data_IF_950103504799
#
_entry.id   IF_950103504799
#
_cell.length_a   1.000
_cell.length_b   1.000
_cell.length_c   1.000
_cell.angle_alpha   90.00
_cell.angle_beta   90.00
_cell.angle_gamma   90.00
#
_symmetry.space_group_name_H-M   'P 1'
#
loop_
_entity.id
_entity.type
_entity.pdbx_description
1 polymer ?
#
# COMPACT_ATOMS: atom_id res chain seq x y z
N UNK A 1 -30.89 45.13 -57.91
CA UNK A 1 -31.40 43.76 -57.83
C UNK A 1 -29.94 42.96 -57.01
N UNK A 2 -30.15 43.16 -55.35
CA UNK A 2 -29.06 42.58 -54.91
C UNK A 2 -29.33 41.13 -53.72
N UNK A 3 -28.72 39.84 -54.70
CA UNK A 3 -28.51 38.58 -53.80
C UNK A 3 -28.07 38.45 -52.40
N UNK A 4 -28.34 38.17 -51.85
CA UNK A 4 -28.10 38.50 -50.29
C UNK A 4 -27.77 36.56 -50.09
N UNK A 5 -26.69 36.32 -49.88
CA UNK A 5 -26.20 34.41 -49.62
C UNK A 5 -26.30 34.29 -48.44
N UNK A 6 -26.97 33.38 -47.87
CA UNK A 6 -27.18 32.98 -46.30
C UNK A 6 -26.09 32.01 -46.30
N UNK A 7 -25.26 31.98 -45.29
CA UNK A 7 -24.39 30.81 -45.22
C UNK A 7 -24.98 29.92 -43.72
N UNK A 8 -24.77 28.95 -44.18
CA UNK A 8 -25.45 27.59 -43.43
C UNK A 8 -24.68 27.50 -42.82
N UNK A 9 -23.87 27.86 -41.36
CA UNK A 9 -23.15 27.00 -40.34
C UNK A 9 -23.37 25.65 -39.57
N UNK A 10 -22.84 24.72 -40.31
CA UNK A 10 -23.08 23.52 -39.67
C UNK A 10 -22.70 23.14 -38.72
N UNK A 11 -23.07 23.21 -36.93
CA UNK A 11 -22.70 22.34 -35.91
C UNK A 11 -22.33 21.22 -35.91
N UNK A 12 -20.78 21.22 -35.83
CA UNK A 12 -20.72 19.35 -35.61
C UNK A 12 -20.53 19.52 -34.37
N UNK A 13 -21.57 18.44 -34.04
CA UNK A 13 -21.40 17.69 -32.38
C UNK A 13 -20.29 16.85 -32.38
N UNK A 14 -19.23 16.98 -31.34
CA UNK A 14 -18.03 16.18 -31.35
C UNK A 14 -18.52 14.98 -30.04
N UNK A 15 -18.69 13.82 -30.52
CA UNK A 15 -19.41 12.71 -29.58
C UNK A 15 -17.80 12.13 -28.88
N UNK A 16 -17.70 12.94 -27.85
CA UNK A 16 -16.78 12.35 -27.10
C UNK A 16 -17.18 10.62 -26.58
N UNK A 17 -16.59 9.97 -26.67
CA UNK A 17 -16.49 8.37 -26.09
C UNK A 17 -15.69 8.68 -25.15
N UNK A 18 -16.31 8.65 -24.04
CA UNK A 18 -15.53 8.05 -22.69
C UNK A 18 -15.13 6.67 -22.68
N UNK A 19 -14.08 6.03 -23.38
CA UNK A 19 -13.20 4.95 -23.20
C UNK A 19 -12.98 4.56 -21.65
N UNK A 20 -14.21 4.21 -20.78
CA UNK A 20 -13.50 3.81 -19.20
C UNK A 20 -12.60 2.64 -19.35
N UNK A 21 -11.27 2.88 -18.84
CA UNK A 21 -10.49 1.69 -19.12
C UNK A 21 -10.84 0.90 -17.73
N UNK A 22 -11.24 -0.44 -17.76
CA UNK A 22 -11.50 -1.33 -16.74
C UNK A 22 -10.08 -1.38 -16.42
N UNK A 23 -10.11 -0.98 -14.81
CA UNK A 23 -8.59 -1.92 -14.31
C UNK A 23 -8.96 -3.22 -14.49
N UNK A 24 -7.49 -3.93 -14.78
CA UNK A 24 -7.76 -5.57 -14.09
C UNK A 24 -8.21 -5.74 -13.08
N UNK A 25 -9.14 -6.82 -12.72
CA UNK A 25 -9.30 -6.92 -11.41
C UNK A 25 -7.89 -7.58 -10.72
N UNK A 26 -7.56 -7.68 -9.62
CA UNK A 26 -6.76 -8.27 -8.73
C UNK A 26 -6.67 -9.90 -9.15
N UNK A 27 -6.20 -10.27 -10.03
CA UNK A 27 -6.33 -12.03 -9.76
C UNK A 27 -6.04 -12.67 -7.98
N UNK A 28 -7.21 -13.14 -7.99
CA UNK A 28 -7.34 -14.00 -6.70
C UNK A 28 -6.23 -15.22 -6.60
N UNK A 29 -5.44 -15.09 -5.24
CA UNK A 29 -4.41 -16.08 -5.21
C UNK A 29 -4.86 -17.38 -5.33
N UNK A 30 -3.93 -18.11 -5.57
CA UNK A 30 -3.90 -19.93 -5.79
C UNK A 30 -3.66 -20.29 -4.41
N UNK A 31 -4.07 -20.80 -3.95
CA UNK A 31 -3.95 -21.15 -2.35
C UNK A 31 -3.57 -23.18 -2.94
N UNK A 32 -2.66 -23.81 -2.20
CA UNK A 32 -2.23 -24.79 -2.14
C UNK A 32 -2.31 -25.48 -0.85
N UNK A 33 -2.37 -26.82 -0.79
CA UNK A 33 -2.47 -27.02 0.46
C UNK A 33 -4.05 -26.48 1.22
N UNK A 34 -4.56 -27.84 2.50
CA UNK A 34 -5.41 -27.01 3.24
C UNK A 34 -5.19 -25.97 4.72
N UNK A 35 -5.72 -24.98 4.21
CA UNK A 35 -5.40 -23.93 5.29
C UNK A 35 -6.34 -24.28 6.69
N UNK A 36 -7.34 -24.84 6.68
CA UNK A 36 -7.70 -25.45 7.65
C UNK A 36 -7.62 -27.07 8.48
N UNK A 37 -6.60 -27.67 7.86
CA UNK A 37 -5.67 -28.80 8.31
C UNK A 37 -4.19 -28.76 9.02
N UNK A 38 -3.58 -29.38 8.76
CA UNK A 38 -2.06 -29.75 9.34
C UNK A 38 -1.06 -29.68 8.08
N UNK A 39 -1.41 -29.15 6.48
CA UNK A 39 -1.18 -28.92 5.60
C UNK A 39 0.01 -27.68 6.15
N UNK A 40 1.25 -27.72 5.04
CA UNK A 40 2.03 -26.48 4.48
C UNK A 40 1.50 -25.92 3.32
N UNK A 41 0.84 -24.68 3.74
CA UNK A 41 0.12 -24.01 3.05
C UNK A 41 1.10 -23.30 2.04
N UNK A 42 1.05 -22.89 0.69
CA UNK A 42 1.53 -22.41 -0.21
C UNK A 42 0.62 -20.93 -0.77
N UNK A 43 0.61 -19.58 -0.44
CA UNK A 43 -0.05 -18.94 -1.22
C UNK A 43 0.52 -17.94 -2.27
N UNK A 44 -0.09 -18.05 -3.49
CA UNK A 44 0.75 -17.71 -5.01
C UNK A 44 -0.27 -16.69 -5.73
N UNK A 45 0.57 -15.96 -6.71
CA UNK A 45 0.27 -15.09 -7.48
C UNK A 45 -0.63 -14.47 -6.86
N UNK A 46 -0.53 -13.67 -5.53
CA UNK A 46 -1.31 -12.88 -4.62
C UNK A 46 -1.14 -11.66 -5.35
N UNK A 47 -2.42 -10.74 -6.03
CA UNK A 47 -2.99 -9.57 -6.19
C UNK A 47 -2.10 -8.08 -5.13
N UNK A 48 -2.40 -7.60 -6.04
CA UNK A 48 -2.23 -5.92 -5.17
C UNK A 48 -3.11 -5.07 -4.48
N UNK A 49 -3.48 -5.29 -3.20
CA UNK A 49 -4.70 -4.08 -2.69
C UNK A 49 -4.02 -2.81 -2.42
N UNK A 50 -4.73 -1.93 -1.97
CA UNK A 50 -4.77 -0.44 -1.29
C UNK A 50 -4.80 -0.68 0.20
N UNK A 51 -3.70 -0.22 0.41
CA UNK A 51 -3.70 -0.21 2.58
C UNK A 51 -4.63 0.29 3.14
N UNK A 52 -5.02 0.52 4.38
CA UNK A 52 -5.14 1.74 4.83
C UNK A 52 -4.33 2.80 4.65
N UNK A 53 -2.97 2.80 5.14
CA UNK A 53 -2.25 3.83 5.09
C UNK A 53 -1.54 4.28 3.21
N UNK A 54 -2.60 4.05 2.75
CA UNK A 54 -2.38 4.37 0.99
C UNK A 54 -0.95 3.70 0.27
N UNK A 55 -0.58 2.59 0.84
CA UNK A 55 0.52 1.83 -0.05
C UNK A 55 0.02 0.68 -1.05
N UNK A 56 0.46 0.19 -1.84
CA UNK A 56 0.04 -1.53 -2.50
C UNK A 56 0.64 -2.21 -1.50
N UNK A 57 -0.01 -2.93 -1.51
CA UNK A 57 0.42 -4.52 -0.42
C UNK A 57 0.11 -5.57 -1.44
N UNK A 58 0.58 -6.90 -1.17
CA UNK A 58 0.35 -8.07 -1.64
C UNK A 58 0.33 -9.01 -0.32
N UNK A 59 -0.80 -9.08 -0.25
CA UNK A 59 -1.06 -9.92 1.16
C UNK A 59 -0.77 -11.55 1.08
N UNK A 60 0.29 -11.97 1.97
CA UNK A 60 0.97 -13.15 1.21
C UNK A 60 0.49 -14.45 2.26
N UNK A 61 1.08 -14.45 3.60
CA UNK A 61 -0.10 -14.90 4.81
C UNK A 61 -0.80 -14.34 5.22
N UNK A 62 -1.71 -14.83 5.69
CA UNK A 62 -2.54 -14.04 6.84
C UNK A 62 -3.44 -15.54 7.33
N UNK A 63 -4.66 -14.35 8.34
CA UNK A 63 -5.64 -15.53 8.71
C UNK A 63 -6.77 -16.16 7.80
N UNK A 64 -7.38 -15.01 6.76
CA UNK A 64 -7.59 -14.97 5.16
C UNK A 64 -7.01 -16.10 4.39
N UNK A 65 -5.97 -15.84 4.37
CA UNK A 65 -5.34 -16.53 3.12
C UNK A 65 -4.49 -17.60 3.53
N UNK A 66 -3.64 -18.19 4.39
CA UNK A 66 -3.42 -19.48 5.01
C UNK A 66 -3.99 -20.25 6.37
N UNK A 67 -4.65 -19.67 7.06
CA UNK A 67 -5.50 -19.80 8.20
C UNK A 67 -4.14 -19.50 9.45
N UNK A 68 -3.45 -18.80 9.25
CA UNK A 68 -2.54 -18.02 10.19
C UNK A 68 -3.50 -17.81 11.42
N UNK A 69 -3.05 -18.26 12.60
CA UNK A 69 -3.33 -17.58 13.69
C UNK A 69 -3.03 -16.42 14.58
N UNK A 70 -1.68 -16.21 14.42
CA UNK A 70 -0.59 -15.45 15.55
C UNK A 70 -0.04 -14.89 14.18
N UNK A 71 0.32 -14.90 13.12
CA UNK A 71 1.37 -13.93 12.00
C UNK A 71 0.55 -13.46 10.79
N UNK A 72 1.26 -12.41 10.07
CA UNK A 72 0.55 -11.90 8.78
C UNK A 72 2.13 -12.19 8.41
N UNK A 73 2.18 -12.25 6.69
CA UNK A 73 3.52 -11.50 6.08
C UNK A 73 3.10 -10.97 4.65
N UNK A 74 3.42 -10.05 4.77
CA UNK A 74 3.06 -9.31 3.10
C UNK A 74 4.14 -8.36 2.68
N UNK A 75 4.40 -8.38 1.23
CA UNK A 75 5.14 -7.26 0.45
C UNK A 75 4.39 -6.43 0.22
N UNK A 76 5.42 -5.32 0.42
CA UNK A 76 4.76 -3.67 0.53
C UNK A 76 5.84 -2.98 -0.51
N UNK A 77 4.69 -2.24 -1.37
CA UNK A 77 5.74 -1.89 -2.44
C UNK A 77 5.81 -0.22 -1.86
N UNK A 78 6.91 0.97 -1.97
CA UNK A 78 6.56 2.06 -1.95
C UNK A 78 6.87 2.86 -3.24
N UNK A 79 6.08 3.34 -4.04
CA UNK A 79 6.71 3.86 -5.52
C UNK A 79 7.44 5.04 -5.13
N UNK A 80 8.28 5.33 -6.64
CA UNK A 80 9.51 6.34 -6.27
C UNK A 80 8.51 7.76 -5.39
N UNK A 81 9.29 8.65 -4.77
CA UNK A 81 8.56 9.66 -3.85
C UNK A 81 7.66 9.66 -3.12
N UNK A 82 6.87 8.50 -3.12
CA UNK A 82 5.73 8.34 -2.30
C UNK A 82 6.46 7.71 -1.01
N UNK A 83 5.03 8.04 -0.26
CA UNK A 83 5.39 7.65 1.78
C UNK A 83 3.80 7.12 1.26
N UNK A 84 4.12 6.21 3.30
CA UNK A 84 2.90 6.06 3.72
C UNK A 84 2.38 6.81 4.29
N UNK A 85 0.96 6.86 4.59
CA UNK A 85 0.00 8.05 5.59
C UNK A 85 0.89 7.55 7.09
N UNK A 86 0.85 8.43 7.50
CA UNK A 86 1.40 8.19 9.38
C UNK A 86 0.46 7.29 10.26
N UNK A 87 0.95 6.10 10.44
CA UNK A 87 0.22 5.62 11.31
C UNK A 87 0.75 4.51 12.70
N UNK A 88 0.01 3.82 13.14
CA UNK A 88 0.20 2.64 14.40
C UNK A 88 -0.22 1.19 14.27
N UNK A 89 0.03 0.56 14.19
CA UNK A 89 -0.37 -0.89 14.41
C UNK A 89 -0.59 -1.04 15.91
N UNK A 90 -1.92 -1.35 16.19
CA UNK A 90 -2.48 -1.54 17.40
C UNK A 90 -2.13 -2.57 18.10
N UNK A 91 -1.30 -2.79 18.95
CA UNK A 91 -0.94 -3.71 20.13
C UNK A 91 0.03 -4.76 19.36
N UNK A 92 0.76 -4.75 18.32
CA UNK A 92 1.19 -5.12 17.21
C UNK A 92 2.39 -4.91 16.97
N UNK A 93 3.37 -5.69 17.20
CA UNK A 93 4.74 -5.66 16.26
C UNK A 93 4.97 -5.88 15.02
N UNK A 94 5.84 -5.48 14.50
CA UNK A 94 6.12 -5.91 13.38
C UNK A 94 8.16 -5.86 12.69
N UNK A 95 8.66 -6.94 11.76
CA UNK A 95 9.49 -7.67 11.54
C UNK A 95 9.53 -6.96 10.18
N UNK A 96 10.52 -5.69 9.23
CA UNK A 96 10.55 -5.15 7.99
C UNK A 96 11.90 -5.66 7.75
N UNK A 97 12.16 -6.62 6.56
CA UNK A 97 13.26 -6.59 5.62
C UNK A 97 13.24 -5.84 4.32
N UNK A 98 13.90 -5.28 4.32
CA UNK A 98 14.01 -4.12 2.91
C UNK A 98 14.71 -4.81 1.95
N UNK A 99 14.35 -4.89 0.87
CA UNK A 99 14.78 -5.84 -0.18
C UNK A 99 15.36 -5.19 -1.24
N UNK A 100 14.64 -3.96 -1.23
CA UNK A 100 15.55 -2.89 -2.64
C UNK A 100 14.47 -1.58 -2.25
N UNK A 101 15.45 -0.40 -2.23
CA UNK A 101 15.42 0.73 -2.42
C UNK A 101 16.54 1.45 -1.04
N UNK A 102 15.88 2.97 -0.66
CA UNK A 102 15.96 3.67 0.44
C UNK A 102 15.11 4.11 0.91
N UNK A 103 14.67 4.29 2.53
CA UNK A 103 13.52 4.11 3.07
C UNK A 103 13.75 5.12 3.92
N UNK A 104 13.05 6.23 4.16
CA UNK A 104 13.35 7.24 5.43
C UNK A 104 12.01 6.48 6.20
N UNK A 105 12.36 6.65 7.55
CA UNK A 105 10.98 6.33 8.19
C UNK A 105 11.22 7.10 9.34
N UNK A 106 9.95 8.16 9.30
CA UNK A 106 9.50 9.04 10.73
C UNK A 106 8.98 7.87 11.53
N UNK A 107 9.35 8.57 12.73
CA UNK A 107 8.91 7.68 14.05
C UNK A 107 8.31 8.33 15.38
N UNK A 108 7.87 7.61 16.64
CA UNK A 108 7.37 8.60 17.36
C UNK A 108 6.42 9.18 17.59
N UNK A 109 6.05 10.11 18.81
CA UNK A 109 5.33 10.94 18.95
C UNK A 109 5.52 12.52 18.24
N UNK A 110 4.76 12.62 17.43
CA UNK A 110 5.04 14.04 16.61
C UNK A 110 5.70 13.42 15.24
N UNK A 111 5.99 12.29 14.63
CA UNK A 111 7.15 11.88 13.94
C UNK A 111 8.59 12.87 14.03
N UNK A 112 8.78 13.27 15.27
CA UNK A 112 10.41 13.88 15.19
C UNK A 112 11.30 13.37 15.39
N UNK A 113 11.45 11.95 15.59
CA UNK A 113 12.19 11.17 14.93
C UNK A 113 12.63 10.30 13.82
N UNK A 114 13.70 10.50 12.68
CA UNK A 114 13.83 9.75 11.90
C UNK A 114 14.92 8.40 11.54
N UNK A 115 15.24 7.92 10.79
CA UNK A 115 15.82 6.51 10.62
C UNK A 115 16.31 6.55 9.05
N UNK A 116 17.07 6.33 8.44
CA UNK A 116 17.32 5.92 6.97
C UNK A 116 17.22 4.68 6.53
N UNK A 117 17.07 3.53 6.37
CA UNK A 117 17.24 2.34 6.08
C UNK A 117 17.55 2.25 4.46
N UNK A 118 18.39 0.94 4.33
CA UNK A 118 18.78 0.51 2.75
C UNK A 118 18.42 -0.73 2.95
N UNK A 119 18.84 -1.28 1.74
CA UNK A 119 18.57 -2.77 1.12
C UNK A 119 19.15 -3.58 1.94
N UNK A 120 18.75 -4.80 2.54
CA UNK A 120 19.35 -5.21 3.36
C UNK A 120 19.30 -5.74 4.99
N UNK A 121 18.79 -4.80 5.31
CA UNK A 121 18.07 -4.27 6.87
C UNK A 121 16.90 -4.86 7.61
N UNK A 122 17.41 -5.07 8.65
CA UNK A 122 16.03 -5.67 9.27
C UNK A 122 15.45 -4.74 9.90
N UNK A 123 14.60 -4.26 10.23
CA UNK A 123 13.59 -2.99 11.16
C UNK A 123 12.73 -3.80 11.71
N UNK A 124 12.86 -3.16 13.14
CA UNK A 124 12.17 -3.57 14.39
C UNK A 124 11.37 -2.81 14.25
N UNK A 125 9.89 -2.19 14.25
CA UNK A 125 8.49 -1.42 14.89
C UNK A 125 7.89 -2.00 15.41
N UNK A 126 7.96 -1.14 17.12
CA UNK A 126 7.24 -1.87 18.47
C UNK A 126 6.14 -1.45 18.02
N UNK A 127 5.08 -2.11 18.76
CA UNK A 127 3.86 -2.16 19.09
C UNK A 127 3.11 -0.24 18.96
N UNK A 128 2.07 -0.09 18.77
CA UNK A 128 2.10 1.23 18.97
C UNK A 128 2.66 2.78 19.14
N UNK A 129 3.78 2.45 18.19
CA UNK A 129 4.48 3.34 17.43
C UNK A 129 4.20 3.95 16.35
N UNK A 130 3.86 5.48 16.13
CA UNK A 130 3.55 6.26 14.75
C UNK A 130 4.83 5.93 14.09
N UNK A 131 4.55 6.05 12.70
CA UNK A 131 5.44 5.95 11.61
C UNK A 131 5.31 6.02 10.38
N UNK A 132 6.30 6.63 9.38
CA UNK A 132 5.54 7.12 8.43
C UNK A 132 7.20 7.08 7.50
N UNK A 133 6.51 5.66 6.43
CA UNK A 133 8.14 5.38 5.83
C UNK A 133 7.63 6.35 4.58
N UNK A 134 8.91 6.61 4.02
CA UNK A 134 8.55 7.55 2.62
C UNK A 134 10.03 7.00 2.06
N UNK A 135 9.78 6.51 0.58
CA UNK A 135 11.11 6.31 -0.58
C UNK A 135 11.54 7.26 -1.00
N UNK A 136 13.39 7.23 -0.94
CA UNK A 136 14.22 8.55 -0.76
C UNK A 136 14.48 8.86 -2.51
N UNK A 137 14.20 7.49 -3.36
CA UNK A 137 14.41 7.36 -4.46
C UNK A 137 12.98 8.46 -5.44
N UNK A 138 13.25 9.02 -6.13
CA UNK A 138 12.12 9.56 -7.35
C UNK A 138 12.24 8.83 -8.59
N UNK A 139 12.67 7.94 -8.59
CA UNK A 139 13.29 7.00 -9.86
C UNK A 139 12.17 5.46 -9.45
N UNK A 140 13.23 4.25 -8.58
CA UNK A 140 13.00 3.63 -8.55
C UNK A 140 11.82 3.22 -7.15
N UNK A 141 10.97 1.93 -7.13
CA UNK A 141 10.13 1.62 -5.88
C UNK A 141 10.93 1.18 -5.11
N UNK A 142 10.84 1.28 -3.50
CA UNK A 142 11.58 0.41 -2.73
C UNK A 142 10.20 -0.96 -2.51
N UNK A 143 10.76 -1.48 -1.79
CA UNK A 143 10.13 -3.14 -2.08
C UNK A 143 10.65 -3.90 -0.76
N UNK A 144 9.54 -4.28 0.48
CA UNK A 144 10.20 -4.28 1.82
C UNK A 144 8.84 -6.27 2.25
N UNK A 145 9.11 -6.38 2.90
CA UNK A 145 9.01 -7.88 3.40
C UNK A 145 8.49 -7.72 4.94
N UNK A 146 7.41 -7.64 5.16
CA UNK A 146 6.77 -7.40 6.50
C UNK A 146 5.98 -8.61 7.25
N UNK A 147 6.46 -8.92 8.22
CA UNK A 147 6.29 -10.09 9.60
C UNK A 147 4.99 -9.08 10.14
N UNK A 148 4.56 -9.43 10.52
CA UNK A 148 3.42 -9.06 12.12
C UNK A 148 2.91 -9.96 12.48
N UNK A 149 3.02 -10.25 13.81
CA UNK A 149 2.19 -11.01 15.09
C UNK A 149 0.98 -10.70 15.08
N UNK A 150 0.32 -10.18 14.03
CA UNK A 150 -1.39 -10.04 13.75
C UNK A 150 -1.58 -10.58 12.41
N UNK A 151 -2.68 -11.74 12.42
CA UNK A 151 -3.30 -12.49 11.31
C UNK A 151 -4.05 -12.07 10.62
N UNK A 152 -4.60 -10.56 11.03
CA UNK A 152 -5.37 -9.93 10.65
C UNK A 152 -4.91 -8.26 10.22
N UNK A 153 -3.57 -8.57 9.82
CA UNK A 153 -3.29 -6.67 9.59
C UNK A 153 -3.75 -5.50 9.66
N UNK A 154 -4.95 -5.57 8.53
CA UNK A 154 -5.02 -4.47 8.05
C UNK A 154 -6.43 -3.61 9.37
N UNK A 155 -6.83 -4.78 9.85
CA UNK A 155 -8.17 -4.51 10.87
C UNK A 155 -7.56 -3.26 12.33
N UNK A 156 -6.10 -3.82 12.39
CA UNK A 156 -5.53 -3.26 13.89
C UNK A 156 -4.50 -1.93 13.06
N UNK A 157 -4.71 -1.34 12.07
CA UNK A 157 -3.66 -0.12 11.11
C UNK A 157 -4.73 1.19 11.59
N UNK A 158 -3.83 1.83 12.36
CA UNK A 158 -5.02 3.13 12.50
C UNK A 158 -4.36 4.29 12.01
N UNK A 159 -4.72 5.22 11.23
CA UNK A 159 -3.73 6.49 10.93
C UNK A 159 -3.81 7.59 12.11
N UNK A 160 -2.49 8.20 12.20
CA UNK A 160 -2.00 8.78 13.05
C UNK A 160 -2.10 10.16 12.67
N UNK A 161 -2.72 10.92 13.20
CA UNK A 161 -2.55 12.49 13.07
C UNK A 161 -1.65 13.29 13.68
N UNK A 162 -0.22 13.86 14.13
CA UNK A 162 0.59 14.31 14.98
C UNK A 162 -0.79 15.80 15.35
N UNK A 163 -0.48 15.99 16.75
CA UNK A 163 -1.35 16.79 17.41
C UNK A 163 -1.29 18.38 16.40
N UNK A 164 0.17 18.69 15.97
CA UNK A 164 0.04 19.96 15.26
C UNK A 164 -0.20 20.10 14.23
N UNK A 165 -1.04 19.17 13.39
CA UNK A 165 -1.86 18.97 12.09
C UNK A 165 -3.44 19.53 12.60
N UNK A 166 -3.73 19.87 14.68
CA UNK A 166 -4.59 20.11 14.63
C UNK A 166 -5.18 21.76 14.68
N UNK A 167 -3.66 22.19 14.78
CA UNK A 167 -3.74 23.54 15.11
C UNK A 167 -3.67 24.85 13.39
N UNK A 168 -4.05 24.49 12.87
CA UNK A 168 -3.78 25.15 11.49
C UNK A 168 -5.67 25.14 10.41
#
# INVERSE_FOLDING_TARGET
MTRTLRAMRQLGALLIVSVAALSPAAAEPTIIGDKNGEDVVTVRGVGTTQSKQKLPIFPGISGETAGATGLSLLKVVIPPGASAEAHVHKGYESAVYLIQGRVETRYGEGLKKSVVNEAGDFIFIPADVPHKPTNLSETEPAIAIVARNDPNEQEHVVLYAPDDARNE
#
